data_IF_846177280260
#
_entry.id   IF_846177280260
#
_cell.length_a   1.000
_cell.length_b   1.000
_cell.length_c   1.000
_cell.angle_alpha   90.00
_cell.angle_beta   90.00
_cell.angle_gamma   90.00
#
_symmetry.space_group_name_H-M   'P 1'
#
loop_
_entity.id
_entity.type
_entity.pdbx_description
1 polymer ?
#
# COMPACT_ATOMS: atom_id res chain seq x y z
N UNK A 1 19.60 2.60 -14.62
CA UNK A 1 19.23 1.41 -13.65
C UNK A 1 20.03 1.91 -12.14
N UNK A 2 19.00 2.01 -11.26
CA UNK A 2 19.60 2.48 -10.06
C UNK A 2 19.42 1.29 -8.81
N UNK A 3 18.66 -0.24 -9.31
CA UNK A 3 18.59 -1.26 -8.23
C UNK A 3 18.26 -2.39 -9.42
N UNK A 4 19.23 -3.45 -8.63
CA UNK A 4 19.02 -4.92 -9.62
C UNK A 4 18.46 -5.91 -8.00
N UNK A 5 17.34 -6.75 -8.79
CA UNK A 5 17.02 -7.54 -7.98
C UNK A 5 17.99 -9.01 -8.02
N UNK A 6 18.18 -9.57 -6.89
CA UNK A 6 18.83 -10.52 -7.10
C UNK A 6 18.22 -12.29 -6.55
N UNK A 7 17.37 -12.78 -7.26
CA UNK A 7 16.14 -13.47 -7.25
C UNK A 7 14.95 -13.01 -7.22
N UNK A 8 14.12 -14.29 -6.63
CA UNK A 8 12.65 -13.80 -6.33
C UNK A 8 11.94 -14.73 -5.42
N UNK A 9 11.24 -14.84 -4.21
CA UNK A 9 10.97 -15.64 -3.74
C UNK A 9 12.41 -16.97 -2.99
N UNK A 10 13.15 -16.69 -3.14
CA UNK A 10 14.53 -17.83 -2.81
C UNK A 10 14.38 -17.98 -1.16
N UNK A 11 14.88 -19.21 -0.53
CA UNK A 11 14.99 -19.27 0.34
C UNK A 11 15.73 -20.38 0.91
N UNK A 12 16.06 -20.40 2.10
CA UNK A 12 17.60 -21.48 2.47
C UNK A 12 18.55 -20.92 2.41
N UNK A 13 19.55 -20.76 3.38
CA UNK A 13 20.68 -20.31 3.82
C UNK A 13 21.80 -20.30 2.16
N UNK A 14 21.80 -21.25 1.34
CA UNK A 14 22.48 -21.03 0.21
C UNK A 14 22.08 -20.10 -0.19
N UNK A 15 21.27 -19.15 -0.42
CA UNK A 15 20.48 -18.20 -1.29
C UNK A 15 21.28 -16.96 -0.30
N UNK A 16 21.46 -16.91 0.21
CA UNK A 16 21.91 -16.08 1.13
C UNK A 16 23.62 -15.58 0.85
N UNK A 17 23.51 -17.24 1.16
CA UNK A 17 25.50 -17.13 0.44
C UNK A 17 25.83 -16.44 -0.65
N UNK A 18 24.57 -17.17 -1.84
CA UNK A 18 24.72 -16.47 -3.59
C UNK A 18 24.64 -15.36 -3.49
N UNK A 19 23.54 -14.33 -2.66
CA UNK A 19 23.17 -13.19 -2.12
C UNK A 19 24.78 -12.24 -2.19
N UNK A 20 25.16 -12.60 -0.91
CA UNK A 20 26.81 -12.04 -0.87
C UNK A 20 27.60 -12.40 -1.79
N UNK A 21 27.64 -12.92 -2.36
CA UNK A 21 28.67 -13.15 -3.69
C UNK A 21 28.25 -12.12 -4.77
N UNK A 22 27.24 -12.44 -4.99
CA UNK A 22 26.54 -11.54 -6.47
C UNK A 22 26.44 -9.66 -5.66
N UNK A 23 26.11 -9.84 -4.78
CA UNK A 23 25.99 -8.53 -4.16
C UNK A 23 28.10 -7.85 -4.16
N UNK A 24 28.38 -8.38 -3.63
CA UNK A 24 30.08 -8.30 -3.92
C UNK A 24 30.86 -7.25 -5.05
N UNK A 25 30.22 -8.95 -6.25
CA UNK A 25 30.50 -8.42 -7.57
C UNK A 25 29.98 -7.41 -8.25
N UNK A 26 28.60 -6.82 -7.56
CA UNK A 26 27.62 -5.50 -8.09
C UNK A 26 28.45 -4.74 -7.73
N UNK A 27 28.83 -4.81 -6.33
CA UNK A 27 29.49 -3.06 -5.77
C UNK A 27 30.71 -3.13 -6.13
N UNK A 28 31.80 -4.13 -6.41
CA UNK A 28 32.93 -3.70 -7.30
C UNK A 28 32.45 -3.02 -9.08
N UNK A 29 31.90 -3.45 -9.16
CA UNK A 29 31.53 -3.40 -10.30
C UNK A 29 30.74 -1.92 -10.79
N UNK A 30 29.80 -1.61 -10.34
CA UNK A 30 28.61 -0.54 -9.87
C UNK A 30 28.46 -0.07 -8.78
N UNK A 31 29.75 0.66 -8.20
CA UNK A 31 29.22 1.47 -6.95
C UNK A 31 28.46 2.48 -6.82
N UNK A 32 27.54 2.19 -6.06
CA UNK A 32 26.35 2.52 -5.36
C UNK A 32 25.12 2.28 -6.06
N UNK A 33 25.41 0.91 -6.96
CA UNK A 33 23.72 0.02 -7.11
C UNK A 33 23.16 -0.46 -5.82
N UNK A 34 21.66 -0.17 -5.96
CA UNK A 34 21.13 -1.09 -5.37
C UNK A 34 20.97 -1.98 -5.01
N UNK A 35 20.73 -3.38 -4.16
CA UNK A 35 20.41 -4.78 -4.41
C UNK A 35 19.27 -5.05 -3.78
N UNK A 36 17.84 -5.91 -4.21
CA UNK A 36 17.38 -6.17 -3.30
C UNK A 36 17.44 -8.11 -3.20
N UNK A 37 17.09 -8.50 -2.12
CA UNK A 37 17.18 -9.58 -1.21
C UNK A 37 16.23 -10.32 -1.19
N UNK A 38 15.76 -11.59 -1.80
CA UNK A 38 14.61 -11.56 -1.88
C UNK A 38 14.95 -12.80 -0.45
N UNK A 39 13.47 -12.68 0.30
CA UNK A 39 13.12 -12.99 1.43
C UNK A 39 12.19 -14.58 1.67
N UNK A 40 11.81 -15.17 0.52
CA UNK A 40 11.02 -16.07 0.54
C UNK A 40 9.84 -15.24 -0.19
N UNK A 41 8.70 -16.11 -0.14
CA UNK A 41 6.80 -15.77 -0.58
C UNK A 41 6.11 -15.50 0.76
N UNK A 42 6.24 -15.61 2.06
CA UNK A 42 5.64 -15.70 3.35
C UNK A 42 6.01 -15.01 4.51
N UNK A 43 5.05 -13.89 4.69
CA UNK A 43 5.62 -12.98 5.64
C UNK A 43 5.83 -12.91 7.24
N UNK A 44 6.02 -14.63 7.79
CA UNK A 44 6.26 -14.77 9.10
C UNK A 44 6.90 -15.66 8.66
N UNK A 45 7.76 -16.34 7.80
CA UNK A 45 7.92 -17.37 8.13
C UNK A 45 9.88 -17.75 8.15
N UNK A 46 10.84 -18.71 8.78
CA UNK A 46 12.44 -18.49 9.04
C UNK A 46 13.33 -17.81 7.55
N UNK A 47 12.34 -17.90 6.60
CA UNK A 47 13.12 -17.18 5.51
C UNK A 47 12.97 -15.59 5.40
N UNK A 48 12.17 -14.95 6.11
CA UNK A 48 12.36 -13.47 6.16
C UNK A 48 12.87 -13.68 7.47
N UNK A 49 12.84 -14.18 8.80
CA UNK A 49 13.91 -14.08 9.77
C UNK A 49 15.57 -14.04 9.41
N UNK A 50 15.93 -15.08 8.62
CA UNK A 50 17.05 -15.29 7.81
C UNK A 50 17.64 -13.86 7.35
N UNK A 51 16.49 -13.57 6.18
CA UNK A 51 16.79 -12.30 5.43
C UNK A 51 17.64 -11.54 6.10
N UNK A 52 16.42 -11.03 7.28
CA UNK A 52 16.20 -9.36 7.88
C UNK A 52 18.18 -9.93 8.74
N UNK A 53 17.75 -11.29 9.56
CA UNK A 53 19.33 -11.69 10.27
C UNK A 53 20.14 -11.32 9.41
N UNK A 54 20.82 -11.85 7.95
CA UNK A 54 21.65 -11.60 7.13
C UNK A 54 21.47 -9.84 7.05
N UNK A 55 20.97 -9.30 6.42
CA UNK A 55 20.65 -7.99 6.02
C UNK A 55 21.10 -6.89 7.67
N UNK A 56 20.92 -7.19 9.35
CA UNK A 56 20.77 -5.98 9.95
C UNK A 56 22.73 -6.12 10.23
N UNK A 57 23.09 -4.71 10.25
CA UNK A 57 24.20 -4.33 10.99
C UNK A 57 25.88 -5.09 9.51
N UNK A 58 25.10 -5.41 8.81
CA UNK A 58 25.90 -5.98 7.70
C UNK A 58 25.67 -4.69 6.26
N UNK A 59 24.28 -4.58 6.10
CA UNK A 59 23.94 -3.52 5.00
C UNK A 59 23.44 -2.57 5.80
N UNK A 60 23.44 -1.72 4.89
CA UNK A 60 22.72 0.03 4.36
C UNK A 60 21.83 0.09 3.75
N UNK A 61 21.05 1.39 3.44
CA UNK A 61 20.19 1.66 2.88
C UNK A 61 19.98 1.32 1.04
N UNK A 62 20.95 0.98 0.93
CA UNK A 62 21.00 0.22 -0.47
C UNK A 62 20.88 -1.22 -0.83
N UNK A 63 20.71 -1.99 0.17
CA UNK A 63 19.84 -2.98 0.19
C UNK A 63 18.44 -3.04 0.53
N UNK A 64 17.94 -3.80 -0.08
CA UNK A 64 16.03 -3.83 0.19
C UNK A 64 15.78 -5.17 0.70
N UNK A 65 15.15 -5.48 1.82
CA UNK A 65 14.78 -6.77 1.79
C UNK A 65 13.42 -6.81 0.98
N UNK A 66 13.69 -8.07 0.03
CA UNK A 66 11.99 -8.10 -0.44
C UNK A 66 11.04 -8.66 0.15
N UNK A 67 9.91 -8.42 1.18
CA UNK A 67 9.06 -9.13 1.66
C UNK A 67 7.86 -9.25 1.34
N UNK A 68 6.98 -10.50 0.78
CA UNK A 68 6.23 -10.81 0.06
C UNK A 68 4.62 -11.31 0.86
N UNK A 69 3.34 -10.88 0.80
CA UNK A 69 2.59 -11.14 1.70
C UNK A 69 0.98 -11.65 0.39
N UNK A 70 0.49 -12.75 0.85
CA UNK A 70 -1.23 -12.73 0.20
C UNK A 70 -1.99 -13.32 1.44
N UNK A 71 -2.34 -12.56 1.67
CA UNK A 71 -3.40 -12.96 3.30
C UNK A 71 -4.59 -12.02 3.39
N UNK A 72 -5.62 -12.83 3.99
CA UNK A 72 -6.92 -12.72 4.50
C UNK A 72 -6.93 -11.10 4.86
N UNK A 73 -8.04 -10.44 4.98
CA UNK A 73 -8.45 -9.00 5.78
C UNK A 73 -7.62 -9.10 6.56
N UNK A 74 -8.80 -9.74 7.90
CA UNK A 74 -7.94 -10.11 8.65
C UNK A 74 -6.70 -9.59 9.47
N UNK A 75 -5.53 -10.97 8.63
CA UNK A 75 -4.41 -10.71 8.42
C UNK A 75 -3.71 -9.54 8.63
N UNK A 76 -4.50 -8.71 7.48
CA UNK A 76 -3.57 -7.49 6.74
C UNK A 76 -4.10 -6.09 8.09
N UNK A 77 -5.20 -6.35 8.42
CA UNK A 77 -5.54 -5.36 9.70
C UNK A 77 -4.52 -5.75 10.91
N UNK A 78 -4.22 -6.98 11.29
CA UNK A 78 -3.39 -7.29 12.08
C UNK A 78 -2.24 -6.50 12.13
N UNK A 79 -1.24 -6.33 10.72
CA UNK A 79 0.00 -6.05 10.42
C UNK A 79 -0.27 -4.33 10.35
N UNK A 80 -1.06 -3.69 10.75
CA UNK A 80 -1.08 -2.05 10.73
C UNK A 80 0.40 -1.16 11.04
N UNK A 81 0.62 -1.91 11.96
CA UNK A 81 1.88 -1.61 12.73
C UNK A 81 2.96 -2.19 12.75
N UNK A 82 2.86 -3.42 11.54
CA UNK A 82 4.03 -4.43 11.12
C UNK A 82 5.72 -3.33 11.18
N UNK A 83 5.72 -2.50 10.73
CA UNK A 83 7.10 -1.79 10.24
C UNK A 83 7.67 -0.47 11.44
N UNK A 84 6.47 0.16 12.23
CA UNK A 84 7.04 1.15 13.64
C UNK A 84 8.04 0.53 13.81
N UNK A 85 8.30 -0.78 14.66
CA UNK A 85 9.11 -1.41 14.79
C UNK A 85 10.42 -1.54 14.36
N UNK A 86 10.47 -2.01 12.85
CA UNK A 86 11.49 -1.92 12.26
C UNK A 86 12.88 -1.22 12.76
N UNK A 87 13.88 -1.25 12.23
CA UNK A 87 15.53 -0.67 12.62
C UNK A 87 16.05 0.57 11.71
N UNK A 88 16.32 1.51 11.69
CA UNK A 88 16.29 2.43 10.98
C UNK A 88 17.87 2.77 10.77
N UNK A 89 17.67 3.01 9.47
CA UNK A 89 19.79 3.32 9.54
C UNK A 89 19.98 1.98 8.62
N UNK A 90 19.26 1.46 8.55
CA UNK A 90 20.21 -0.09 8.03
C UNK A 90 19.55 -0.46 6.54
N UNK A 91 19.26 -1.49 6.30
CA UNK A 91 18.71 -2.08 4.89
C UNK A 91 16.99 -1.60 4.97
N UNK A 92 16.46 -1.79 3.74
CA UNK A 92 15.20 -1.32 4.20
C UNK A 92 14.14 -2.24 3.19
N UNK A 93 13.00 -2.32 3.45
CA UNK A 93 11.94 -2.86 3.24
C UNK A 93 11.53 -2.29 1.78
N UNK A 94 11.00 -3.58 0.88
CA UNK A 94 10.81 -3.21 -0.45
C UNK A 94 9.79 -4.64 -0.31
N UNK A 95 8.32 -4.23 -0.09
CA UNK A 95 7.28 -4.60 -0.21
C UNK A 95 7.04 -5.03 -1.68
N UNK A 96 7.90 -6.10 -2.25
CA UNK A 96 7.85 -6.12 -3.37
C UNK A 96 6.35 -6.83 -4.20
N UNK A 97 5.99 -7.99 -3.28
CA UNK A 97 4.53 -8.27 -3.91
C UNK A 97 3.66 -8.21 -2.53
N UNK A 98 2.78 -7.83 -2.76
CA UNK A 98 0.95 -8.21 -1.89
C UNK A 98 0.00 -7.83 -2.51
N UNK A 99 -1.03 -8.46 -1.85
CA UNK A 99 -2.27 -8.20 -2.15
C UNK A 99 -3.31 -8.73 -0.88
N UNK A 100 -4.55 -8.52 -0.87
CA UNK A 100 -5.46 -8.82 0.21
C UNK A 100 -6.06 -9.83 -0.58
N UNK A 101 -6.27 -10.95 0.10
CA UNK A 101 -6.83 -12.37 0.23
C UNK A 101 -8.53 -12.58 -0.25
N UNK A 102 -9.27 -12.74 -0.35
CA UNK A 102 -10.60 -12.54 0.31
C UNK A 102 -10.66 -14.40 0.61
N UNK A 103 -12.12 -14.48 0.96
CA UNK A 103 -12.37 -16.22 0.90
C UNK A 103 -12.72 -16.79 -0.59
N UNK A 104 -11.70 -17.70 -0.43
CA UNK A 104 -12.12 -18.37 -2.15
C UNK A 104 -12.77 -19.17 -3.11
N UNK A 105 -13.96 -17.83 -2.51
CA UNK A 105 -15.40 -18.34 -3.02
C UNK A 105 -15.75 -17.65 -4.61
N UNK A 106 -14.70 -16.34 -4.66
CA UNK A 106 -15.12 -15.46 -5.56
C UNK A 106 -14.63 -15.53 -6.81
N UNK A 107 -15.01 -15.43 -7.86
CA UNK A 107 -14.53 -15.16 -9.25
C UNK A 107 -13.67 -14.25 -9.66
N UNK A 108 -13.19 -13.20 -8.26
CA UNK A 108 -12.65 -12.13 -8.31
C UNK A 108 -12.33 -11.81 -6.85
N UNK A 109 -10.63 -12.18 -6.28
CA UNK A 109 -10.44 -11.38 -5.00
C UNK A 109 -10.49 -9.96 -4.94
N UNK A 110 -10.74 -9.09 -5.97
CA UNK A 110 -10.40 -7.76 -5.60
C UNK A 110 -11.93 -7.60 -5.61
N UNK A 111 -12.25 -7.45 -4.15
CA UNK A 111 -13.48 -6.82 -3.47
C UNK A 111 -13.53 -5.79 -2.98
N UNK A 112 -14.23 -5.17 -2.28
CA UNK A 112 -14.21 -3.87 -1.23
C UNK A 112 -13.46 -4.21 -0.20
N UNK A 113 -13.75 -5.60 0.47
CA UNK A 113 -13.25 -5.84 2.03
C UNK A 113 -12.18 -5.76 1.87
N UNK A 114 -11.38 -6.81 0.28
CA UNK A 114 -9.70 -6.57 -0.17
C UNK A 114 -8.91 -5.63 -0.06
N UNK A 115 -9.59 -3.99 -0.67
CA UNK A 115 -9.47 -3.34 -1.24
C UNK A 115 -9.43 -2.29 0.04
N UNK A 116 -10.31 -1.95 1.22
CA UNK A 116 -10.38 -1.52 2.24
C UNK A 116 -8.95 -1.98 3.31
N UNK A 117 -9.24 -2.77 3.27
CA UNK A 117 -7.57 -3.68 4.00
C UNK A 117 -6.94 -3.24 3.65
N UNK A 118 -6.46 -3.20 2.21
CA UNK A 118 -5.08 -2.47 1.66
C UNK A 118 -5.12 -1.46 2.14
N UNK A 119 -5.86 -0.30 1.96
CA UNK A 119 -6.42 1.08 2.23
C UNK A 119 -5.72 1.15 3.50
N UNK A 120 -6.31 0.89 4.06
CA UNK A 120 -5.83 0.91 5.91
C UNK A 120 -4.58 0.28 5.87
N UNK A 121 -4.03 -0.85 6.02
CA UNK A 121 -2.35 -1.48 5.69
C UNK A 121 -1.35 -0.11 5.16
N UNK A 122 -2.04 0.51 3.73
CA UNK A 122 -1.26 1.21 3.51
C UNK A 122 -0.98 2.46 4.13
N UNK A 123 -1.40 3.32 4.59
CA UNK A 123 -1.20 4.36 5.86
C UNK A 123 -0.40 4.09 6.64
N UNK A 124 -0.06 2.47 7.38
CA UNK A 124 1.53 2.25 8.27
C UNK A 124 2.05 2.18 7.31
N UNK A 125 2.24 1.75 5.89
CA UNK A 125 3.58 2.01 4.90
C UNK A 125 3.99 3.03 4.47
N UNK A 126 3.38 4.05 4.30
CA UNK A 126 3.32 5.34 4.10
C UNK A 126 3.77 6.35 5.61
N UNK A 127 3.47 5.82 6.91
CA UNK A 127 4.17 6.43 8.01
C UNK A 127 5.46 6.05 8.01
N UNK A 128 6.03 5.18 7.90
CA UNK A 128 7.12 4.00 7.91
C UNK A 128 8.08 4.23 6.46
N UNK A 129 7.80 5.62 5.64
CA UNK A 129 8.86 5.44 4.25
C UNK A 129 9.98 5.89 4.69
N UNK A 130 10.49 5.71 5.80
CA UNK A 130 11.75 6.02 6.39
C UNK A 130 12.25 4.40 6.69
N UNK A 131 11.70 4.00 6.19
CA UNK A 131 12.02 2.27 6.59
C UNK A 131 11.59 1.52 5.19
N UNK A 132 9.90 1.76 4.96
CA UNK A 132 9.85 1.30 3.59
C UNK A 132 10.30 2.05 2.52
N UNK A 133 11.03 1.77 1.31
CA UNK A 133 11.36 2.39 0.51
C UNK A 133 10.74 1.92 -0.86
N UNK A 134 9.85 1.38 -1.02
CA UNK A 134 8.95 0.84 -1.97
C UNK A 134 8.05 -0.30 -1.81
N UNK A 135 6.44 -0.33 -2.14
CA UNK A 135 5.70 -1.25 -2.33
C UNK A 135 5.39 -1.24 -3.70
N UNK A 136 4.96 -2.77 -3.98
CA UNK A 136 4.40 -2.97 -5.51
C UNK A 136 3.21 -3.76 -5.16
N UNK A 137 2.24 -3.38 -5.66
CA UNK A 137 0.65 -4.36 -5.80
C UNK A 137 1.26 -5.56 -6.98
N UNK A 138 0.89 -7.06 -6.40
CA UNK A 138 1.20 -7.88 -7.22
C UNK A 138 -0.63 -9.15 -7.20
N UNK A 139 -1.20 -9.20 -7.91
CA UNK A 139 -0.48 -9.18 -9.64
C UNK A 139 -0.99 -8.09 -10.33
N UNK A 140 -0.43 -7.36 -11.52
CA UNK A 140 -0.88 -5.88 -11.99
C UNK A 140 -1.83 -6.71 -13.33
N UNK A 141 -1.48 -6.81 -13.91
CA UNK A 141 -2.51 -7.47 -15.11
C UNK A 141 -2.70 -8.87 -15.50
N UNK A 142 -4.11 -9.28 -15.81
CA UNK A 142 -4.48 -10.30 -16.03
C UNK A 142 -5.08 -10.36 -17.62
N UNK A 143 -4.49 -11.41 -18.60
CA UNK A 143 -5.50 -11.57 -19.64
C UNK A 143 -6.77 -12.43 -18.99
N UNK A 144 -8.10 -12.23 -19.36
CA UNK A 144 -9.30 -12.32 -18.30
C UNK A 144 -9.44 -13.49 -18.67
N UNK A 145 -9.29 -14.21 -19.97
CA UNK A 145 -10.36 -15.61 -19.98
C UNK A 145 -8.34 -16.84 -19.72
N UNK A 146 -7.58 -16.26 -19.06
CA UNK A 146 -6.39 -16.79 -19.00
C UNK A 146 -5.64 -16.45 -17.58
N UNK A 147 -6.65 -16.14 -16.54
CA UNK A 147 -6.03 -15.69 -15.47
C UNK A 147 -5.73 -16.99 -14.76
N UNK A 148 -4.70 -17.23 -13.80
CA UNK A 148 -4.15 -18.17 -12.76
C UNK A 148 -4.43 -17.80 -11.84
N UNK A 149 -5.15 -16.40 -11.31
CA UNK A 149 -5.01 -16.42 -9.99
C UNK A 149 -5.96 -15.25 -9.65
N UNK A 150 -6.90 -14.71 -8.75
CA UNK A 150 -8.02 -14.18 -8.55
C UNK A 150 -7.72 -13.01 -8.00
N UNK A 151 -6.56 -12.37 -7.75
CA UNK A 151 -6.31 -11.22 -7.24
C UNK A 151 -5.70 -10.11 -8.23
N UNK A 152 -6.00 -9.75 -9.28
CA UNK A 152 -5.41 -8.84 -10.12
C UNK A 152 -5.52 -7.46 -10.27
N UNK A 153 -5.01 -6.96 -10.30
CA UNK A 153 -5.05 -5.41 -10.59
C UNK A 153 -6.03 -4.91 -12.04
N UNK A 154 -5.26 -5.01 -12.59
CA UNK A 154 -6.08 -4.46 -13.75
C UNK A 154 -6.38 -6.08 -14.89
N UNK A 155 -7.37 -6.22 -15.34
CA UNK A 155 -7.81 -7.37 -16.34
C UNK A 155 -8.11 -6.66 -17.77
N UNK A 156 -8.11 -7.58 -18.61
CA UNK A 156 -7.86 -6.59 -19.90
C UNK A 156 -8.55 -7.87 -20.79
N UNK A 157 -8.69 -7.38 -22.37
CA UNK A 157 -9.11 -8.50 -23.25
C UNK A 157 -8.73 -7.66 -24.75
N UNK A 158 -8.50 -8.08 -25.87
CA UNK A 158 -8.16 -6.93 -26.83
C UNK A 158 -8.75 -5.92 -27.15
N UNK A 159 -10.20 -5.65 -26.59
CA UNK A 159 -11.01 -4.83 -26.58
C UNK A 159 -11.29 -3.79 -25.27
N UNK A 160 -11.27 -4.33 -24.12
CA UNK A 160 -11.73 -3.97 -22.86
C UNK A 160 -10.41 -3.87 -21.54
N UNK A 161 -10.37 -2.98 -20.84
CA UNK A 161 -10.02 -2.41 -20.01
C UNK A 161 -10.18 -2.57 -18.80
N UNK A 162 -10.37 -3.05 -17.86
CA UNK A 162 -11.32 -3.13 -16.04
C UNK A 162 -10.44 -3.17 -15.17
N UNK A 163 -10.73 -2.11 -14.33
CA UNK A 163 -9.94 -1.57 -13.23
C UNK A 163 -10.61 -2.28 -11.62
N UNK A 164 -10.18 -3.34 -11.31
CA UNK A 164 -10.36 -3.45 -10.16
C UNK A 164 -10.95 -2.68 -8.87
N UNK A 165 -11.40 -2.70 -7.80
CA UNK A 165 -11.42 -1.95 -6.52
C UNK A 165 -10.17 -1.55 -5.90
N UNK A 166 -9.28 -2.55 -5.94
CA UNK A 166 -8.14 -2.58 -5.33
C UNK A 166 -6.51 -1.43 -6.42
N UNK A 167 -7.50 -1.43 -7.69
CA UNK A 167 -6.52 -0.62 -8.61
C UNK A 167 -6.78 1.01 -8.35
N UNK A 168 -8.26 1.50 -7.64
CA UNK A 168 -8.15 2.72 -7.27
C UNK A 168 -7.83 3.11 -5.47
N UNK A 169 -7.20 2.00 -4.97
CA UNK A 169 -6.64 2.34 -3.88
C UNK A 169 -5.39 2.54 -4.12
N UNK A 170 -4.28 1.65 -5.02
CA UNK A 170 -2.98 1.90 -5.47
C UNK A 170 -3.36 3.36 -6.32
N UNK A 171 -4.11 3.86 -7.09
CA UNK A 171 -4.00 5.16 -7.97
C UNK A 171 -4.06 6.43 -6.72
N UNK A 172 -4.86 5.99 -5.88
CA UNK A 172 -5.12 7.40 -4.64
C UNK A 172 -4.01 7.67 -4.36
N UNK A 173 -3.46 6.05 -3.69
CA UNK A 173 -1.58 6.43 -2.77
C UNK A 173 -0.79 6.74 -3.42
N UNK A 174 -0.85 6.63 -5.06
CA UNK A 174 0.52 6.53 -6.36
C UNK A 174 0.36 8.14 -6.70
N UNK A 175 -1.20 9.11 -6.80
CA UNK A 175 -1.67 9.94 -7.06
C UNK A 175 -1.20 11.27 -6.45
N UNK A 176 -1.38 11.16 -5.08
CA UNK A 176 -1.41 11.92 -3.78
C UNK A 176 -0.24 11.52 -2.84
N UNK A 177 0.76 12.42 -3.09
CA UNK A 177 2.01 11.97 -2.26
C UNK A 177 2.39 13.09 -2.16
N UNK A 178 3.11 13.11 -0.68
CA UNK A 178 3.66 14.11 -0.10
C UNK A 178 5.37 14.11 0.13
N UNK A 179 6.00 15.27 0.04
CA UNK A 179 7.98 15.16 0.21
C UNK A 179 8.05 14.90 1.61
N UNK A 180 7.19 15.05 2.83
CA UNK A 180 7.26 14.55 3.70
C UNK A 180 6.20 13.98 4.86
N UNK A 181 6.75 13.26 5.81
CA UNK A 181 5.89 12.61 6.97
C UNK A 181 5.55 13.57 8.16
N UNK A 182 4.39 13.50 8.55
CA UNK A 182 3.99 14.07 9.27
C UNK A 182 3.17 12.93 10.43
N UNK A 183 3.76 13.65 11.94
CA UNK A 183 3.25 13.02 13.07
C UNK A 183 2.11 13.51 12.72
N UNK A 184 0.96 12.22 13.47
CA UNK A 184 -0.46 12.43 14.09
C UNK A 184 -0.49 12.57 15.48
N UNK A 185 -0.62 13.26 15.94
CA UNK A 185 -0.81 13.46 17.45
C UNK A 185 -2.55 13.39 18.00
N UNK A 186 -2.78 12.58 19.29
CA UNK A 186 -4.29 12.81 19.66
C UNK A 186 -4.62 11.46 19.69
N UNK A 187 -6.35 11.81 20.11
CA UNK A 187 -7.17 10.29 19.95
C UNK A 187 -7.03 9.88 18.69
N UNK A 188 -6.87 8.34 18.08
CA UNK A 188 -7.31 8.16 16.96
C UNK A 188 -8.60 7.52 17.42
N UNK A 189 -10.02 7.19 16.70
CA UNK A 189 -10.87 6.21 17.17
C UNK A 189 -10.76 5.12 16.85
N UNK A 190 -11.20 3.81 17.10
CA UNK A 190 -10.78 2.82 16.58
C UNK A 190 -11.39 2.27 15.24
N UNK A 191 -10.98 1.86 14.32
CA UNK A 191 -11.24 1.41 13.18
C UNK A 191 -10.43 2.48 12.22
N UNK A 192 -10.27 3.63 12.81
CA UNK A 192 -9.41 4.59 11.97
C UNK A 192 -8.00 4.41 11.71
N UNK A 193 -7.77 4.47 10.47
CA UNK A 193 -6.02 4.39 9.83
C UNK A 193 -6.04 5.24 9.28
N UNK A 194 -4.74 5.97 9.21
CA UNK A 194 -4.04 7.48 9.40
C UNK A 194 -2.67 7.59 8.82
N UNK A 195 -2.58 8.23 7.64
CA UNK A 195 -1.18 8.64 7.58
C UNK A 195 -1.46 10.45 6.84
N UNK A 196 -0.46 11.15 6.97
CA UNK A 196 -0.35 12.63 6.93
C UNK A 196 1.12 12.55 6.56
N UNK A 197 1.00 13.46 4.98
CA UNK A 197 1.99 14.49 4.03
C UNK A 197 1.79 15.55 3.93
N UNK A 198 2.67 16.26 3.43
CA UNK A 198 3.09 17.42 3.23
C UNK A 198 4.16 17.80 2.24
N UNK A 199 3.66 18.63 1.20
CA UNK A 199 4.34 19.30 0.46
C UNK A 199 4.89 20.42 0.86
N UNK A 200 6.01 21.61 0.13
CA UNK A 200 5.93 23.35 0.64
C UNK A 200 4.35 23.92 0.25
N UNK A 201 3.19 23.17 -0.77
CA UNK A 201 2.13 23.82 -1.41
C UNK A 201 0.81 23.52 0.02
N UNK A 202 0.95 22.10 0.14
CA UNK A 202 -0.46 21.20 0.69
C UNK A 202 0.32 20.38 1.77
N UNK A 203 -1.12 20.17 2.90
CA UNK A 203 -0.96 19.19 3.45
C UNK A 203 -2.02 17.91 3.21
N UNK A 204 -1.54 16.69 3.02
CA UNK A 204 -2.13 15.43 2.36
C UNK A 204 -2.45 14.58 2.86
N UNK A 205 -3.99 14.31 3.36
CA UNK A 205 -4.51 13.52 4.53
C UNK A 205 -5.13 11.84 3.89
N UNK A 206 -4.24 10.49 4.06
CA UNK A 206 -5.17 9.42 3.82
C UNK A 206 -5.53 8.48 4.98
N UNK A 207 -6.96 8.62 4.89
CA UNK A 207 -7.75 8.10 5.84
C UNK A 207 -9.18 7.11 5.47
N UNK A 208 -8.16 5.47 6.00
CA UNK A 208 -9.32 4.39 6.38
C UNK A 208 -10.37 4.57 7.15
N UNK A 209 -11.63 4.89 6.98
CA UNK A 209 -12.67 4.33 7.69
C UNK A 209 -12.89 2.92 7.68
N UNK A 210 -12.58 1.66 8.48
CA UNK A 210 -13.37 0.28 8.44
C UNK A 210 -14.15 -0.13 8.59
N UNK A 211 -15.24 1.21 10.19
CA UNK A 211 -16.23 1.05 10.41
C UNK A 211 -17.33 0.99 9.89
N UNK A 212 -18.62 0.48 10.08
CA UNK A 212 -19.46 0.36 9.34
C UNK A 212 -20.90 1.47 9.88
N UNK A 213 -20.27 2.45 10.62
CA UNK A 213 -20.30 3.46 10.58
C UNK A 213 -19.63 4.61 10.90
N UNK A 214 -20.53 5.95 9.83
CA UNK A 214 -20.22 7.09 10.14
C UNK A 214 -18.84 7.92 10.86
N UNK A 215 -18.06 8.22 10.63
CA UNK A 215 -16.91 8.92 11.70
C UNK A 215 -16.54 10.18 11.52
N UNK A 216 -17.11 10.98 12.62
CA UNK A 216 -16.83 12.83 12.43
C UNK A 216 -15.27 12.68 12.97
N UNK A 217 -14.82 13.64 11.86
CA UNK A 217 -13.27 13.70 12.60
C UNK A 217 -13.21 15.93 12.58
N UNK A 218 -12.49 16.39 13.90
CA UNK A 218 -11.45 17.09 13.78
C UNK A 218 -10.65 17.26 13.66
N UNK A 219 -9.68 17.68 12.40
CA UNK A 219 -8.20 17.62 12.41
C UNK A 219 -7.54 19.04 12.68
N UNK A 220 -7.25 18.77 13.20
CA UNK A 220 -5.84 20.59 13.14
C UNK A 220 -4.73 20.29 12.61
N UNK A 221 -4.81 21.01 11.39
CA UNK A 221 -3.89 21.20 10.52
C UNK A 221 -3.30 23.01 10.14
N UNK A 222 -2.63 23.26 11.11
CA UNK A 222 -2.51 24.80 11.25
C UNK A 222 -1.68 25.28 10.39
N UNK A 223 -0.70 24.54 9.46
CA UNK A 223 -0.78 25.19 8.39
C UNK A 223 -1.42 25.36 6.83
N UNK A 224 -2.55 24.92 6.73
CA UNK A 224 -3.72 25.18 6.07
C UNK A 224 -4.97 26.03 6.03
N UNK A 225 -5.52 26.70 5.03
CA UNK A 225 -6.92 27.15 5.66
C UNK A 225 -7.09 27.46 3.84
N UNK A 226 -8.80 27.78 3.85
CA UNK A 226 -9.43 27.61 2.74
C UNK A 226 -9.80 26.56 1.90
N UNK A 227 -10.13 26.22 0.88
CA UNK A 227 -11.30 25.07 0.16
C UNK A 227 -10.14 24.23 0.44
N UNK A 228 -9.78 22.91 0.76
CA UNK A 228 -9.85 21.89 0.57
C UNK A 228 -10.35 20.47 -0.44
N UNK A 229 -9.72 19.96 -1.31
CA UNK A 229 -10.22 18.67 -2.26
C UNK A 229 -10.63 17.36 -1.34
N UNK A 230 -10.89 16.35 -2.06
CA UNK A 230 -11.53 15.55 -0.75
C UNK A 230 -12.04 14.32 -2.10
N UNK A 231 -10.97 13.13 -1.97
CA UNK A 231 -11.55 12.08 -2.70
C UNK A 231 -12.09 10.87 -2.24
N UNK A 232 -12.88 10.25 -2.43
CA UNK A 232 -13.40 9.56 -1.94
C UNK A 232 -13.72 8.11 -2.22
N UNK A 233 -13.36 6.86 -1.72
CA UNK A 233 -13.92 5.51 -2.48
C UNK A 233 -14.55 4.93 -1.09
N UNK A 234 -15.69 4.32 -1.89
CA UNK A 234 -16.49 3.83 -0.77
C UNK A 234 -16.87 2.54 -0.95
N UNK A 235 -17.56 1.81 -0.49
CA UNK A 235 -18.23 0.71 -1.01
C UNK A 235 -19.54 0.33 0.25
N UNK A 236 -20.49 -0.26 -0.72
CA UNK A 236 -21.70 -0.83 0.58
C UNK A 236 -21.54 -2.10 1.01
N UNK A 237 -21.11 -2.82 0.25
CA UNK A 237 -21.00 -4.62 1.08
C UNK A 237 -19.13 -4.89 0.72
N UNK A 238 -19.10 -5.61 1.69
CA UNK A 238 -17.69 -6.32 1.75
C UNK A 238 -17.56 -6.84 0.59
N UNK A 239 -18.11 -7.82 -0.10
CA UNK A 239 -18.24 -8.47 -1.80
C UNK A 239 -18.33 -7.74 -2.72
N UNK A 240 -18.75 -6.48 -2.62
CA UNK A 240 -18.38 -5.70 -3.92
C UNK A 240 -17.28 -5.26 -5.06
N UNK A 241 -17.32 -5.56 -6.08
CA UNK A 241 -16.50 -5.60 -6.25
C UNK A 241 -17.26 -4.92 -8.14
N UNK A 242 -15.92 -4.12 -8.63
CA UNK A 242 -15.89 -4.06 -10.32
C UNK A 242 -15.98 -5.19 -11.04
N UNK A 243 -17.06 -5.37 -12.18
CA UNK A 243 -17.18 -6.07 -13.19
C UNK A 243 -16.18 -6.39 -13.83
N UNK A 244 -16.22 -7.83 -13.78
CA UNK A 244 -15.08 -8.16 -14.82
C UNK A 244 -15.30 -9.17 -15.95
N UNK A 245 -16.65 -8.66 -16.45
CA UNK A 245 -17.62 -9.06 -17.56
C UNK A 245 -16.73 -8.70 -19.09
N UNK A 246 -16.33 -9.73 -19.58
CA UNK A 246 -15.43 -9.47 -20.78
C UNK A 246 -16.78 -9.57 -21.76
N UNK A 247 -17.58 -9.52 -22.58
CA UNK A 247 -18.90 -9.51 -22.77
C UNK A 247 -19.53 -8.62 -23.13
N UNK A 248 -18.85 -7.55 -22.21
CA UNK A 248 -19.83 -6.01 -22.22
C UNK A 248 -19.12 -4.76 -22.28
N UNK A 249 -19.39 -3.67 -21.90
CA UNK A 249 -19.12 -2.24 -21.52
C UNK A 249 -18.66 -2.55 -19.96
N UNK A 250 -17.38 -2.16 -19.21
CA UNK A 250 -16.89 -2.57 -17.93
C UNK A 250 -18.07 -1.85 -17.12
N UNK A 251 -18.15 -2.54 -15.76
CA UNK A 251 -18.92 -1.53 -14.77
C UNK A 251 -18.77 -1.78 -13.84
N UNK A 252 -18.33 -0.07 -13.36
CA UNK A 252 -17.41 0.54 -12.20
C UNK A 252 -18.99 0.67 -11.44
N UNK A 253 -18.86 -0.41 -10.17
CA UNK A 253 -19.69 0.16 -8.99
C UNK A 253 -19.22 1.08 -8.03
N UNK A 254 -17.57 0.84 -8.04
CA UNK A 254 -16.59 1.17 -6.76
C UNK A 254 -15.67 2.35 -7.75
N UNK A 255 -15.67 3.72 -7.75
CA UNK A 255 -14.82 4.54 -8.28
C UNK A 255 -14.96 5.74 -7.18
N UNK A 256 -13.49 6.20 -7.25
CA UNK A 256 -13.30 7.69 -6.72
C UNK A 256 -14.09 8.84 -7.26
N UNK A 257 -15.06 9.33 -6.07
CA UNK A 257 -15.64 10.40 -6.18
C UNK A 257 -15.03 12.00 -5.46
N UNK A 258 -15.11 12.46 -6.00
CA UNK A 258 -14.49 14.20 -5.66
C UNK A 258 -15.59 14.82 -5.30
N UNK A 259 -15.09 15.45 -4.17
CA UNK A 259 -15.76 17.13 -3.31
C UNK A 259 -14.82 17.58 -3.29
N UNK A 260 -15.51 19.02 -2.23
CA UNK A 260 -14.44 19.96 -1.47
C UNK A 260 -15.21 19.94 -0.59
N UNK A 261 -14.05 20.43 0.80
CA UNK A 261 -14.93 20.65 2.38
C UNK A 261 -13.78 22.22 2.38
N UNK A 262 -13.92 22.48 4.06
CA UNK A 262 -13.17 24.49 3.98
C UNK A 262 -12.32 23.65 5.41
N UNK A 263 -11.20 24.26 5.18
CA UNK A 263 -10.74 23.97 6.47
C UNK A 263 -10.62 25.71 7.07
N UNK A 264 -11.15 25.90 7.97
CA UNK A 264 -11.34 27.49 8.62
C UNK A 264 -10.24 27.51 9.90
N UNK A 265 -9.46 28.30 9.96
CA UNK A 265 -8.78 28.64 11.04
C UNK A 265 -7.83 27.58 11.52
N UNK A 266 -7.02 27.02 10.23
CA UNK A 266 -6.21 25.87 10.75
C UNK A 266 -7.54 24.37 11.21
N UNK A 267 -8.73 24.01 11.31
CA UNK A 267 -9.13 23.24 11.73
C UNK A 267 -10.11 22.58 10.52
N UNK A 268 -9.89 21.34 10.28
CA UNK A 268 -10.60 20.60 9.42
C UNK A 268 -12.06 19.77 10.20
N UNK A 269 -12.76 19.87 9.51
CA UNK A 269 -14.32 18.99 9.95
C UNK A 269 -14.68 18.36 8.92
N UNK A 270 -14.26 16.90 9.23
CA UNK A 270 -14.49 16.20 8.10
C UNK A 270 -15.20 14.57 8.95
N UNK A 271 -16.39 14.53 7.49
CA UNK A 271 -17.36 13.19 8.03
C UNK A 271 -17.01 12.19 7.14
N UNK A 272 -16.48 10.48 7.55
CA UNK A 272 -16.35 10.07 6.91
C UNK A 272 -17.21 8.93 6.73
N UNK A 273 -17.52 8.65 5.52
CA UNK A 273 -18.78 7.51 5.10
C UNK A 273 -18.50 6.23 6.22
N UNK A 274 -19.14 5.42 6.62
CA UNK A 274 -18.84 3.77 6.49
C UNK A 274 -17.55 3.47 5.64
N UNK A 275 -17.02 2.29 6.02
CA UNK A 275 -15.99 1.50 4.97
C UNK A 275 -15.84 2.16 4.09
N UNK A 276 -14.66 3.63 4.07
CA UNK A 276 -14.24 4.31 3.02
C UNK A 276 -12.69 4.58 2.93
N UNK A 277 -12.38 5.25 1.95
CA UNK A 277 -11.26 5.56 1.85
C UNK A 277 -10.82 6.96 1.35
N UNK A 278 -10.47 8.22 2.14
CA UNK A 278 -10.26 9.23 1.88
C UNK A 278 -9.46 9.82 1.53
N UNK A 279 -8.69 10.60 0.85
CA UNK A 279 -7.46 10.97 0.15
C UNK A 279 -8.15 12.76 0.81
N UNK A 280 -7.77 13.67 1.35
CA UNK A 280 -7.89 15.14 1.50
C UNK A 280 -6.32 15.89 0.91
N UNK A 281 -6.61 16.24 0.22
CA UNK A 281 -5.62 17.72 -0.28
C UNK A 281 -6.13 19.14 0.48
N UNK A 282 -5.38 20.00 1.24
CA UNK A 282 -5.24 20.97 1.98
C UNK A 282 -4.24 22.15 1.68
N UNK A 283 -4.68 23.24 0.56
CA UNK A 283 -3.48 24.27 0.30
C UNK A 283 -3.04 25.00 1.86
N UNK A 284 -1.71 24.97 1.82
CA UNK A 284 -0.60 26.04 3.27
C UNK A 284 -1.39 27.56 2.97
#
# INVERSE_FOLDING_TARGET
>A
MKMIGIGNENFGSDYLEKFAVVKAAIDEKYPGMGCILAAGGMPDDENLENAWKEARGKYDAHVFVDEHFYKNPDWVYSQMHRYDGYERGTAKVFLGEYAAHGTFKAVTENTWQTAIAEAAFLTGVERNSDVVGMCTYALLFCLAECGQWTHNMIYFNPFHIEKSVNYYVQQMYSAHQGDYIREIEGRIPENLYLSAMDTDEKVILKIANTADTQQSLNIDIAAADGNAQVITLAGSDAEEANSLTFTGEPVYKIQPVQSETMVSGGTLRLTLAPQSFTVIEAGK
#
